data_IF_184526720668
#
_entry.id   IF_184526720668
#
_cell.length_a   1.000
_cell.length_b   1.000
_cell.length_c   1.000
_cell.angle_alpha   90.00
_cell.angle_beta   90.00
_cell.angle_gamma   90.00
#
_symmetry.space_group_name_H-M   'P 1'
#
loop_
_entity.id
_entity.type
_entity.pdbx_description
1 polymer ?
#
# COMPACT_ATOMS: atom_id res chain seq x y z
N UNK A 1 25.43 2.62 -19.56
CA UNK A 1 25.04 2.87 -20.61
C UNK A 1 23.28 3.52 -19.54
N UNK A 2 23.13 4.92 -19.81
CA UNK A 2 21.64 5.47 -19.16
C UNK A 2 20.66 5.18 -20.21
N UNK A 3 20.28 3.93 -19.82
CA UNK A 3 18.68 3.99 -19.59
C UNK A 3 17.76 4.39 -18.68
N UNK A 4 17.90 5.45 -18.77
CA UNK A 4 16.76 6.79 -18.47
C UNK A 4 15.78 6.70 -20.01
N UNK A 5 14.92 6.26 -19.61
CA UNK A 5 13.45 6.15 -20.28
C UNK A 5 13.05 7.33 -21.07
N UNK A 6 13.57 7.56 -22.05
CA UNK A 6 13.21 8.63 -22.97
C UNK A 6 12.32 8.80 -23.69
N UNK A 7 11.45 9.38 -22.84
CA UNK A 7 10.19 9.48 -23.69
C UNK A 7 10.32 9.98 -25.08
N UNK A 8 9.82 8.69 -25.51
CA UNK A 8 9.42 9.56 -27.60
C UNK A 8 9.14 10.93 -27.21
N UNK A 9 9.45 11.87 -28.21
CA UNK A 9 9.10 13.59 -28.24
C UNK A 9 7.70 13.28 -28.57
N UNK A 10 6.89 12.37 -29.26
CA UNK A 10 5.54 11.97 -29.58
C UNK A 10 4.64 11.89 -28.21
N UNK A 11 5.18 11.52 -27.06
CA UNK A 11 4.05 11.33 -25.50
C UNK A 11 4.54 12.67 -25.19
N UNK A 12 5.52 14.10 -25.65
CA UNK A 12 5.18 15.14 -24.61
C UNK A 12 4.08 16.11 -24.53
N UNK A 13 3.31 15.44 -25.34
CA UNK A 13 1.55 16.21 -25.23
C UNK A 13 0.97 15.37 -24.86
N UNK A 14 1.44 13.86 -24.78
CA UNK A 14 0.24 13.43 -23.49
C UNK A 14 -0.25 14.03 -22.42
N UNK A 15 -1.21 14.14 -22.21
CA UNK A 15 -2.11 15.01 -20.59
C UNK A 15 -1.41 14.44 -19.45
N UNK A 16 -0.02 14.63 -18.83
CA UNK A 16 0.34 14.29 -17.42
C UNK A 16 -0.19 14.82 -16.60
N UNK A 17 -0.27 14.66 -15.61
CA UNK A 17 -0.85 14.87 -14.54
C UNK A 17 0.15 16.45 -13.82
N UNK A 18 -0.67 17.24 -13.58
CA UNK A 18 -0.21 18.66 -13.08
C UNK A 18 0.75 18.09 -11.99
N UNK A 19 2.14 18.73 -12.46
CA UNK A 19 3.65 18.43 -11.47
C UNK A 19 3.41 18.54 -10.14
N UNK A 20 4.15 17.83 -9.00
CA UNK A 20 3.80 17.70 -7.35
C UNK A 20 4.78 18.90 -7.18
N UNK A 21 4.63 19.89 -6.50
CA UNK A 21 5.12 21.13 -5.74
C UNK A 21 5.67 20.60 -4.68
N UNK A 22 7.55 20.94 -4.41
CA UNK A 22 7.84 20.68 -2.68
C UNK A 22 7.97 18.84 -2.21
N UNK A 23 8.34 18.40 -3.43
CA UNK A 23 9.20 17.01 -3.02
C UNK A 23 10.45 17.22 -2.50
N UNK A 24 11.27 16.69 -1.72
CA UNK A 24 12.38 16.69 -1.31
C UNK A 24 13.28 16.26 -2.47
N UNK A 25 14.27 16.73 -2.59
CA UNK A 25 15.33 16.16 -3.09
C UNK A 25 16.19 15.20 -1.94
N UNK A 26 16.73 13.84 -2.17
CA UNK A 26 17.24 13.34 -1.96
C UNK A 26 18.64 13.57 -2.42
N UNK A 27 19.78 13.66 -1.19
CA UNK A 27 21.25 13.99 -1.50
C UNK A 27 22.08 12.84 -0.36
N UNK A 28 23.35 12.13 -0.65
CA UNK A 28 24.21 11.82 0.42
C UNK A 28 25.38 12.07 0.73
N UNK A 29 26.17 11.62 0.90
CA UNK A 29 27.18 11.94 1.51
C UNK A 29 28.31 10.67 2.23
N UNK A 30 29.77 10.88 2.45
CA UNK A 30 30.45 9.81 2.74
C UNK A 30 30.18 9.83 4.26
N UNK A 31 29.88 8.37 4.97
CA UNK A 31 30.30 8.87 6.14
C UNK A 31 31.57 8.92 6.63
N UNK A 32 32.14 9.79 8.04
CA UNK A 32 33.02 10.09 8.53
C UNK A 32 33.05 9.90 9.79
N UNK A 33 34.44 9.51 10.28
CA UNK A 33 34.14 9.44 11.77
C UNK A 33 35.94 9.64 12.47
N UNK A 34 35.81 10.00 13.41
CA UNK A 34 37.83 10.12 14.26
C UNK A 34 37.74 8.89 14.41
N UNK A 35 38.98 8.56 14.26
CA UNK A 35 39.73 7.38 14.53
C UNK A 35 40.22 7.90 15.99
N UNK A 36 40.46 6.61 16.82
CA UNK A 36 41.30 6.43 18.32
C UNK A 36 42.67 7.73 18.44
N UNK A 37 42.94 8.66 17.08
CA UNK A 37 44.13 9.25 16.92
C UNK A 37 43.64 10.51 16.57
N UNK A 38 42.31 11.16 16.96
CA UNK A 38 42.05 12.45 16.35
C UNK A 38 41.86 12.33 14.99
N UNK A 39 42.26 11.15 13.82
CA UNK A 39 42.16 11.75 12.00
C UNK A 39 40.44 11.48 11.98
N UNK A 40 40.30 12.33 10.89
CA UNK A 40 39.04 11.97 9.97
C UNK A 40 38.78 11.26 9.31
N UNK A 41 38.16 10.12 9.24
CA UNK A 41 38.80 8.75 8.01
C UNK A 41 37.18 8.98 7.62
N UNK A 42 37.12 8.36 6.49
CA UNK A 42 35.82 8.07 5.66
C UNK A 42 35.74 6.74 5.83
N UNK A 43 34.25 6.16 6.09
CA UNK A 43 34.26 4.93 5.67
C UNK A 43 33.86 4.07 4.13
N UNK A 44 34.87 3.52 3.57
CA UNK A 44 34.73 3.13 2.31
C UNK A 44 33.49 2.39 2.01
N UNK A 45 32.34 2.08 2.61
CA UNK A 45 31.46 0.86 2.62
C UNK A 45 30.44 1.67 2.49
N UNK A 46 30.16 2.55 3.33
CA UNK A 46 28.80 3.28 3.98
C UNK A 46 28.71 4.70 3.63
N UNK A 47 27.50 5.52 3.07
CA UNK A 47 27.21 7.07 2.95
C UNK A 47 25.97 7.08 4.00
N UNK A 48 25.92 8.41 4.31
CA UNK A 48 24.69 8.61 4.60
C UNK A 48 23.44 9.41 3.96
N UNK A 49 22.27 8.99 4.11
CA UNK A 49 21.26 9.38 3.10
C UNK A 49 20.59 10.57 4.26
N UNK A 50 20.47 12.08 3.20
CA UNK A 50 19.78 13.34 3.66
C UNK A 50 18.96 14.14 2.88
N UNK A 51 17.95 14.65 3.15
CA UNK A 51 17.10 15.45 2.29
C UNK A 51 17.43 16.65 2.34
N UNK A 52 17.34 17.65 1.44
CA UNK A 52 17.39 19.21 1.27
C UNK A 52 16.32 19.75 1.96
N UNK A 53 15.49 19.44 2.89
CA UNK A 53 13.94 20.30 3.41
C UNK A 53 14.40 19.96 4.77
N UNK A 54 15.59 19.23 5.08
CA UNK A 54 15.72 19.24 6.47
C UNK A 54 17.06 18.43 6.40
N UNK A 55 18.20 19.48 7.36
CA UNK A 55 19.66 18.65 7.67
C UNK A 55 19.70 17.24 8.48
N UNK A 56 18.16 16.56 8.76
CA UNK A 56 18.09 15.05 9.32
C UNK A 56 18.82 13.81 8.38
N UNK A 57 19.65 12.85 9.06
CA UNK A 57 19.91 11.92 8.68
C UNK A 57 18.69 11.07 8.77
N UNK A 58 18.45 10.57 7.12
CA UNK A 58 17.34 10.05 6.93
C UNK A 58 17.94 8.29 6.64
N UNK A 59 19.41 7.90 7.04
CA UNK A 59 19.72 6.55 7.09
C UNK A 59 21.61 6.38 6.97
N UNK A 60 22.29 5.49 7.28
CA UNK A 60 23.14 5.27 6.61
C UNK A 60 23.24 4.21 6.08
N UNK A 61 23.37 3.43 4.49
CA UNK A 61 22.89 2.48 4.04
C UNK A 61 24.36 2.26 3.30
N UNK A 62 24.67 0.92 2.56
CA UNK A 62 25.71 0.91 1.78
C UNK A 62 26.17 1.53 0.80
N UNK A 63 27.37 1.72 0.30
CA UNK A 63 27.99 2.57 -0.84
C UNK A 63 27.49 2.58 -2.10
N UNK A 64 26.50 0.97 -2.14
CA UNK A 64 26.02 0.45 -3.50
C UNK A 64 24.33 0.38 -3.22
N UNK A 65 23.76 1.23 -2.85
CA UNK A 65 22.72 1.75 -2.53
C UNK A 65 22.64 2.64 -3.65
N UNK A 66 22.07 2.44 -4.78
CA UNK A 66 21.57 3.45 -5.53
C UNK A 66 19.87 4.61 -5.28
N UNK A 67 19.93 5.45 -5.45
CA UNK A 67 18.90 6.41 -5.03
C UNK A 67 18.83 7.65 -6.40
N UNK A 68 20.06 8.26 -6.87
CA UNK A 68 20.32 9.13 -7.98
C UNK A 68 19.81 9.32 -9.05
N UNK A 69 19.08 7.73 -9.78
CA UNK A 69 18.20 7.92 -10.33
C UNK A 69 16.80 7.83 -9.96
N UNK A 70 16.28 7.76 -8.58
CA UNK A 70 14.97 7.47 -8.30
C UNK A 70 14.65 8.97 -7.25
N UNK A 71 15.13 9.91 -7.63
CA UNK A 71 14.41 11.33 -7.01
C UNK A 71 12.96 10.83 -6.56
N UNK A 72 12.06 11.70 -5.68
CA UNK A 72 10.47 11.75 -5.83
C UNK A 72 9.64 11.93 -7.06
N UNK A 73 10.71 13.45 -7.52
CA UNK A 73 9.98 13.47 -8.52
C UNK A 73 10.51 12.14 -9.94
N UNK A 74 11.60 11.63 -10.03
CA UNK A 74 11.63 10.95 -11.11
C UNK A 74 11.08 9.69 -10.68
N UNK A 75 10.66 9.32 -9.54
CA UNK A 75 9.44 8.20 -9.27
C UNK A 75 7.88 8.55 -9.63
N UNK A 76 7.35 10.04 -9.47
CA UNK A 76 6.48 10.37 -10.33
C UNK A 76 6.75 10.21 -11.30
N UNK A 77 7.42 10.75 -12.81
CA UNK A 77 7.09 10.60 -13.96
C UNK A 77 7.68 9.59 -13.89
N UNK A 78 8.55 8.42 -13.61
CA UNK A 78 8.40 7.18 -13.99
C UNK A 78 7.27 6.13 -13.97
N UNK A 79 6.52 6.37 -12.60
CA UNK A 79 5.16 5.93 -12.53
C UNK A 79 3.94 6.53 -13.17
N UNK A 80 3.98 7.44 -13.80
CA UNK A 80 3.21 8.40 -15.47
C UNK A 80 3.57 7.74 -16.69
N UNK A 81 4.52 7.72 -17.05
CA UNK A 81 4.82 6.61 -18.13
C UNK A 81 4.94 5.61 -18.03
N UNK A 82 5.11 4.90 -17.21
CA UNK A 82 4.66 2.97 -17.10
C UNK A 82 3.43 3.11 -17.08
N UNK A 83 2.47 3.58 -16.49
CA UNK A 83 1.08 3.62 -16.56
C UNK A 83 0.52 4.01 -17.94
N UNK A 84 1.25 5.01 -18.55
CA UNK A 84 0.74 5.23 -19.96
C UNK A 84 1.45 3.70 -20.93
N UNK A 85 1.97 3.74 -20.68
CA UNK A 85 3.23 2.87 -21.74
C UNK A 85 1.88 1.32 -21.08
N UNK A 86 1.11 1.71 -19.95
CA UNK A 86 0.28 0.07 -19.80
C UNK A 86 -0.72 0.40 -21.02
N UNK A 87 -1.13 1.43 -21.61
CA UNK A 87 -2.22 1.75 -22.45
C UNK A 87 -3.53 2.37 -21.57
N UNK A 88 -3.25 2.66 -20.04
CA UNK A 88 -4.55 3.17 -19.44
C UNK A 88 -4.16 4.70 -19.63
N UNK A 89 -5.14 5.45 -19.97
CA UNK A 89 -5.47 6.69 -20.36
C UNK A 89 -5.57 7.58 -18.73
N UNK A 90 -4.29 8.53 -18.73
CA UNK A 90 -4.47 9.26 -17.28
C UNK A 90 -6.20 10.15 -17.08
N UNK A 91 -6.57 10.46 -18.36
CA UNK A 91 -7.52 11.41 -18.04
C UNK A 91 -8.52 11.01 -17.08
N UNK A 92 -9.11 11.96 -16.38
CA UNK A 92 -9.79 12.06 -14.85
C UNK A 92 -8.69 11.35 -13.67
N UNK A 93 -8.05 10.55 -14.49
CA UNK A 93 -7.45 9.99 -13.08
C UNK A 93 -6.52 10.79 -12.13
N UNK A 94 -6.91 10.36 -10.84
CA UNK A 94 -6.65 11.28 -9.80
C UNK A 94 -5.42 10.84 -9.00
N UNK A 95 -4.22 11.80 -8.58
CA UNK A 95 -3.18 11.32 -8.26
C UNK A 95 -3.06 11.80 -6.42
N UNK A 96 -2.80 11.02 -5.61
CA UNK A 96 -2.27 10.94 -4.39
C UNK A 96 -1.23 10.96 -4.07
N UNK A 97 0.06 11.91 -4.02
CA UNK A 97 1.21 11.73 -2.82
C UNK A 97 1.22 12.16 -1.92
N UNK A 98 2.05 11.01 -0.94
CA UNK A 98 2.54 11.12 0.69
C UNK A 98 3.86 10.61 0.82
N UNK A 99 4.61 11.66 1.46
CA UNK A 99 5.92 11.41 2.08
C UNK A 99 6.28 11.30 3.11
N UNK A 100 6.84 10.39 3.67
CA UNK A 100 6.59 10.61 5.58
C UNK A 100 7.60 11.89 5.96
N UNK A 101 7.48 12.69 6.90
CA UNK A 101 7.74 14.04 7.73
C UNK A 101 9.59 14.11 7.40
N UNK A 102 10.20 13.16 7.61
CA UNK A 102 11.80 13.11 7.13
C UNK A 102 11.93 13.01 5.72
N UNK A 103 11.03 13.24 4.76
CA UNK A 103 11.53 12.27 3.55
C UNK A 103 11.80 11.02 3.10
N UNK A 104 12.18 10.22 4.50
CA UNK A 104 12.43 8.86 4.07
C UNK A 104 11.47 7.44 3.29
N UNK A 105 10.09 8.15 2.89
CA UNK A 105 9.44 6.99 2.33
C UNK A 105 8.38 7.83 1.29
N UNK A 106 8.38 7.13 0.26
CA UNK A 106 7.58 7.90 -0.50
C UNK A 106 5.93 6.63 -0.71
N UNK A 107 5.28 7.29 -1.36
CA UNK A 107 3.96 6.27 -1.36
C UNK A 107 3.36 7.56 -2.09
N UNK A 108 2.69 6.83 -3.71
CA UNK A 108 2.31 7.49 -4.30
C UNK A 108 0.50 6.06 -5.25
N UNK A 109 -0.42 6.69 -5.27
CA UNK A 109 -1.80 6.19 -5.34
C UNK A 109 -2.37 6.97 -6.29
N UNK A 110 -2.31 6.36 -7.55
CA UNK A 110 -3.19 6.61 -9.26
C UNK A 110 -5.17 6.29 -8.57
N UNK A 111 -5.86 6.92 -8.89
CA UNK A 111 -7.06 6.28 -8.79
C UNK A 111 -7.71 6.40 -10.42
N UNK A 112 -8.35 5.67 -11.32
CA UNK A 112 -8.02 5.64 -12.21
C UNK A 112 -9.63 5.39 -13.13
N UNK A 113 -10.57 6.50 -13.06
CA UNK A 113 -11.94 5.64 -13.40
C UNK A 113 -12.42 5.37 -14.29
N UNK A 114 -11.38 5.21 -15.43
CA UNK A 114 -11.98 4.58 -16.49
C UNK A 114 -12.14 2.82 -16.36
N UNK A 115 -11.78 2.74 -15.62
CA UNK A 115 -12.12 1.05 -14.86
C UNK A 115 -12.68 1.06 -13.75
N UNK A 116 -13.85 1.19 -13.75
CA UNK A 116 -14.97 1.20 -12.37
C UNK A 116 -15.70 0.04 -12.83
N UNK A 117 -15.95 -0.46 -11.46
CA UNK A 117 -16.89 -1.67 -11.31
C UNK A 117 -18.30 -1.71 -10.08
N UNK A 118 -19.10 -1.76 -10.61
CA UNK A 118 -20.68 -1.79 -10.16
C UNK A 118 -20.62 -3.08 -8.85
N UNK A 119 -20.20 -2.88 -8.07
CA UNK A 119 -20.96 -4.45 -7.17
C UNK A 119 -22.04 -4.80 -6.88
N UNK A 120 -22.66 -3.58 -7.66
CA UNK A 120 -24.03 -3.97 -7.35
C UNK A 120 -24.83 -2.13 -6.30
N UNK A 121 -25.91 -1.89 -7.06
CA UNK A 121 -26.69 -0.99 -6.57
C UNK A 121 -26.05 0.60 -6.33
N UNK A 122 -25.04 0.70 -6.95
CA UNK A 122 -24.22 1.74 -7.11
C UNK A 122 -23.53 1.87 -6.13
N UNK A 123 -22.69 0.81 -6.04
CA UNK A 123 -21.71 0.44 -4.74
C UNK A 123 -20.25 0.45 -5.69
N UNK A 124 -19.66 1.50 -6.05
CA UNK A 124 -18.52 1.63 -6.98
C UNK A 124 -17.50 1.19 -6.76
N UNK A 125 -16.67 0.80 -7.55
CA UNK A 125 -15.15 0.72 -7.14
C UNK A 125 -14.13 0.86 -8.26
N UNK A 126 -13.19 1.68 -7.50
CA UNK A 126 -12.21 2.42 -8.75
C UNK A 126 -11.01 1.41 -8.70
N UNK A 127 -10.29 1.34 -9.79
CA UNK A 127 -8.92 0.67 -10.18
C UNK A 127 -7.71 1.76 -9.27
N UNK A 128 -6.94 0.90 -9.01
CA UNK A 128 -5.72 2.46 -8.24
C UNK A 128 -4.29 1.30 -8.90
N UNK A 129 -3.34 1.84 -8.97
CA UNK A 129 -1.89 1.65 -9.40
C UNK A 129 -1.48 2.51 -7.42
N UNK A 130 -0.60 1.68 -7.29
CA UNK A 130 0.00 2.14 -6.00
C UNK A 130 1.50 1.83 -6.28
N UNK A 131 2.47 2.92 -6.05
CA UNK A 131 3.80 2.94 -5.65
C UNK A 131 4.20 3.59 -4.79
N UNK A 132 5.80 2.55 -3.84
CA UNK A 132 5.96 2.82 -2.41
C UNK A 132 7.52 2.61 -3.02
N UNK A 133 8.14 3.51 -2.51
CA UNK A 133 9.40 3.60 -2.52
C UNK A 133 9.85 4.07 -1.02
N UNK A 134 11.15 3.90 -0.80
CA UNK A 134 11.77 4.36 0.28
C UNK A 134 13.35 4.82 -0.12
N UNK A 135 14.02 5.58 0.93
CA UNK A 135 15.68 6.72 0.56
C UNK A 135 16.29 5.81 2.14
N UNK A 136 15.46 5.29 2.68
CA UNK A 136 16.26 4.76 3.98
C UNK A 136 16.50 3.15 4.14
N UNK A 137 16.66 2.61 2.60
CA UNK A 137 16.20 1.02 2.11
C UNK A 137 15.66 -0.11 2.85
N UNK A 138 14.38 0.71 3.73
CA UNK A 138 13.59 -0.45 4.09
C UNK A 138 12.45 -0.81 3.39
N UNK A 139 12.12 -0.06 2.35
CA UNK A 139 11.37 -1.21 1.20
C UNK A 139 12.16 -0.97 -0.08
N UNK A 140 11.89 -1.93 -0.91
CA UNK A 140 11.33 -2.19 -2.42
C UNK A 140 11.21 -1.37 -2.73
N UNK A 141 11.22 -0.42 -4.30
CA UNK A 141 10.76 0.07 -5.04
C UNK A 141 9.18 -1.27 -5.44
N UNK A 142 8.34 -0.22 -5.63
CA UNK A 142 7.18 -1.73 -5.11
C UNK A 142 6.23 -0.89 -5.86
N UNK A 143 5.52 -1.79 -7.18
CA UNK A 143 3.90 -1.40 -7.53
C UNK A 143 3.35 -2.32 -7.34
N UNK A 144 1.82 -1.94 -7.05
CA UNK A 144 0.70 -2.79 -6.23
C UNK A 144 -0.60 -2.60 -7.46
N UNK A 145 -1.41 -3.47 -8.14
CA UNK A 145 -3.05 -2.96 -8.13
C UNK A 145 -3.51 -3.12 -7.14
N UNK A 146 -4.34 -2.04 -6.60
CA UNK A 146 -5.05 -1.82 -5.80
C UNK A 146 -6.29 -1.43 -6.40
N UNK A 147 -7.69 -1.09 -5.30
CA UNK A 147 -9.00 -0.24 -6.16
C UNK A 147 -9.23 0.28 -4.51
N UNK A 148 -10.13 0.87 -4.53
CA UNK A 148 -10.95 2.10 -3.84
C UNK A 148 -12.59 2.38 -4.43
N UNK A 149 -13.20 1.85 -3.15
CA UNK A 149 -14.74 1.78 -2.82
C UNK A 149 -15.11 3.50 -2.96
N UNK A 150 -15.48 4.05 -3.65
CA UNK A 150 -16.11 4.88 -4.14
C UNK A 150 -17.16 5.73 -2.51
N UNK A 151 -17.88 4.71 -1.87
CA UNK A 151 -18.80 5.06 -0.87
C UNK A 151 -18.18 5.63 0.05
N UNK A 152 -17.41 4.66 0.40
CA UNK A 152 -15.88 5.22 2.02
C UNK A 152 -14.88 4.80 1.58
N UNK A 153 -14.17 5.52 0.69
CA UNK A 153 -13.21 5.29 0.33
C UNK A 153 -12.03 4.61 0.97
N UNK A 154 -12.42 3.52 1.03
CA UNK A 154 -11.98 2.38 1.33
C UNK A 154 -10.52 1.77 0.20
N UNK A 155 -9.54 1.87 0.52
CA UNK A 155 -8.43 0.96 -0.42
C UNK A 155 -8.68 -0.39 -0.06
N UNK A 156 -9.18 -1.05 -1.83
CA UNK A 156 -9.55 -1.72 -1.64
C UNK A 156 -8.18 -2.96 -1.67
N UNK A 157 -7.81 -4.17 -1.21
CA UNK A 157 -6.60 -5.11 -1.34
C UNK A 157 -7.09 -6.35 -2.17
N UNK A 158 -5.93 -6.81 -3.28
CA UNK A 158 -5.92 -8.02 -3.82
C UNK A 158 -5.63 -9.21 -3.18
N UNK A 159 -6.24 -10.32 -2.94
CA UNK A 159 -6.34 -11.83 -2.13
C UNK A 159 -4.56 -12.14 -3.21
N UNK A 160 -4.63 -12.07 -4.08
CA UNK A 160 -3.27 -12.14 -4.97
C UNK A 160 -2.24 -11.65 -4.70
N UNK A 161 -0.76 -12.02 -5.18
CA UNK A 161 0.42 -10.99 -5.05
C UNK A 161 0.51 -11.10 -6.67
N UNK A 162 -0.48 -11.39 -7.41
CA UNK A 162 -0.17 -11.84 -9.32
C UNK A 162 0.01 -10.10 -9.36
N UNK A 163 -0.37 -8.93 -9.17
CA UNK A 163 -0.37 -7.72 -9.46
C UNK A 163 0.93 -7.00 -9.19
N UNK A 164 2.19 -7.76 -7.99
CA UNK A 164 2.71 -7.18 -7.49
C UNK A 164 4.71 -7.16 -8.05
N UNK A 165 4.74 -5.56 -8.50
CA UNK A 165 5.92 -5.68 -9.17
C UNK A 165 7.29 -5.53 -7.58
N UNK A 166 8.33 -5.71 -7.46
CA UNK A 166 8.96 -5.14 -6.68
C UNK A 166 10.33 -5.53 -7.22
N UNK A 167 11.50 -4.19 -7.00
CA UNK A 167 12.58 -4.01 -7.22
C UNK A 167 13.65 -3.25 -6.05
N UNK A 168 14.75 -4.05 -5.91
CA UNK A 168 16.03 -3.43 -5.07
C UNK A 168 16.20 -2.01 -5.47
N UNK A 169 16.49 -1.53 -4.95
CA UNK A 169 17.41 -0.07 -4.94
C UNK A 169 18.65 -0.23 -5.58
N UNK A 170 18.69 -0.87 -6.68
CA UNK A 170 19.96 -1.22 -7.78
C UNK A 170 19.63 -0.63 -9.56
N UNK A 171 20.79 -0.19 -9.84
CA UNK A 171 21.14 0.19 -11.05
C UNK A 171 19.59 -0.48 -12.19
N UNK A 172 19.44 -1.25 -11.69
CA UNK A 172 18.73 -2.86 -12.94
C UNK A 172 16.82 -2.65 -12.32
N UNK A 173 16.19 -1.24 -11.99
CA UNK A 173 14.94 -1.50 -12.32
C UNK A 173 14.43 -1.75 -13.77
N UNK A 174 13.89 -2.72 -13.96
CA UNK A 174 13.26 -3.46 -15.26
C UNK A 174 11.87 -2.12 -15.54
N UNK A 175 11.90 -1.54 -16.64
CA UNK A 175 10.30 -0.71 -16.47
C UNK A 175 9.22 -1.79 -17.42
N UNK A 176 9.96 -2.94 -18.20
CA UNK A 176 8.96 -3.35 -19.09
C UNK A 176 8.40 -4.06 -17.96
N UNK A 177 9.14 -4.98 -17.52
CA UNK A 177 8.31 -5.83 -16.33
C UNK A 177 7.43 -4.97 -15.09
N UNK A 178 7.25 -3.89 -15.01
CA UNK A 178 6.66 -3.27 -14.03
C UNK A 178 5.10 -3.08 -15.31
N UNK A 179 5.40 -2.75 -16.43
CA UNK A 179 4.50 -2.74 -17.04
C UNK A 179 3.55 -3.41 -17.53
N UNK A 180 4.22 -4.88 -18.07
CA UNK A 180 3.56 -6.47 -18.01
C UNK A 180 2.83 -6.40 -16.68
N UNK A 181 3.18 -6.56 -15.60
CA UNK A 181 2.53 -6.59 -14.23
C UNK A 181 1.40 -5.82 -14.70
N UNK A 182 1.35 -4.35 -15.10
CA UNK A 182 0.21 -3.23 -15.14
C UNK A 182 -0.52 -4.12 -15.78
N UNK A 183 -0.68 -4.42 -16.56
CA UNK A 183 -1.60 -4.85 -17.91
C UNK A 183 -2.04 -6.31 -17.22
N UNK A 184 -1.31 -7.12 -16.64
CA UNK A 184 -2.56 -8.22 -15.45
C UNK A 184 -2.90 -7.71 -14.74
N UNK A 185 -2.51 -6.29 -13.73
CA UNK A 185 -3.36 -6.48 -12.69
C UNK A 185 -4.85 -5.47 -13.20
N UNK A 186 -5.33 -4.92 -14.34
CA UNK A 186 -6.45 -4.74 -14.63
C UNK A 186 -7.10 -6.01 -14.91
N UNK A 187 -6.74 -7.25 -15.60
CA UNK A 187 -7.59 -8.16 -15.88
C UNK A 187 -7.83 -8.79 -14.76
N UNK A 188 -6.73 -9.00 -13.31
CA UNK A 188 -7.03 -8.83 -12.16
C UNK A 188 -8.00 -8.43 -11.63
N UNK A 189 -7.91 -6.86 -11.95
CA UNK A 189 -9.12 -6.50 -11.01
C UNK A 189 -10.36 -6.56 -11.33
N UNK A 190 -10.47 -6.88 -12.43
CA UNK A 190 -11.78 -7.00 -13.41
C UNK A 190 -12.34 -8.87 -13.06
N UNK A 191 -11.31 -9.76 -12.57
CA UNK A 191 -11.87 -10.97 -12.27
C UNK A 191 -12.41 -10.40 -10.32
N UNK A 192 -11.34 -9.93 -10.07
CA UNK A 192 -11.28 -9.33 -8.58
C UNK A 192 -13.06 -8.53 -8.51
N UNK A 193 -13.98 -7.78 -9.31
CA UNK A 193 -15.22 -7.43 -9.11
C UNK A 193 -16.24 -8.71 -9.08
N UNK A 194 -15.76 -9.76 -10.01
CA UNK A 194 -16.65 -10.81 -9.99
C UNK A 194 -16.72 -11.87 -8.65
N UNK A 195 -15.55 -12.17 -7.96
CA UNK A 195 -15.47 -12.53 -6.92
C UNK A 195 -15.96 -11.44 -5.90
N UNK A 196 -15.98 -10.13 -5.71
CA UNK A 196 -16.53 -9.21 -4.83
C UNK A 196 -17.77 -8.93 -5.10
N UNK A 197 -18.54 -9.34 -5.97
CA UNK A 197 -20.20 -9.10 -6.37
C UNK A 197 -20.34 -10.72 -5.79
N UNK A 198 -19.73 -11.87 -6.00
CA UNK A 198 -20.27 -12.93 -5.42
C UNK A 198 -20.20 -13.02 -4.00
N UNK A 199 -19.21 -12.40 -3.05
CA UNK A 199 -19.11 -11.53 -1.99
C UNK A 199 -20.38 -11.34 -1.27
N UNK A 200 -20.76 -10.45 -2.23
CA UNK A 200 -21.90 -9.64 -2.06
C UNK A 200 -23.53 -10.15 -1.52
N UNK A 201 -23.53 -11.64 -2.50
CA UNK A 201 -24.80 -12.30 -2.58
C UNK A 201 -24.39 -13.72 -1.73
N UNK A 202 -23.38 -13.42 -0.89
CA UNK A 202 -22.72 -14.60 -0.13
C UNK A 202 -23.11 -14.43 1.11
N UNK A 203 -24.52 -14.85 1.75
CA UNK A 203 -24.29 -14.61 3.32
C UNK A 203 -23.12 -15.02 4.39
N UNK A 204 -23.20 -14.39 4.82
CA UNK A 204 -22.60 -14.44 6.39
C UNK A 204 -22.13 -14.62 7.27
N UNK A 205 -22.03 -15.07 8.41
CA UNK A 205 -22.42 -15.37 9.67
C UNK A 205 -21.39 -14.15 11.03
N UNK A 206 -21.70 -13.87 12.22
CA UNK A 206 -20.94 -13.26 13.02
C UNK A 206 -19.93 -14.18 13.42
N UNK A 207 -19.75 -15.35 13.19
CA UNK A 207 -18.92 -16.18 13.71
C UNK A 207 -17.80 -16.35 12.30
N UNK A 208 -18.11 -16.28 11.31
CA UNK A 208 -17.65 -15.99 9.75
C UNK A 208 -16.45 -14.36 10.14
N UNK A 209 -16.98 -13.63 10.33
CA UNK A 209 -17.16 -12.07 10.80
C UNK A 209 -15.52 -12.18 11.93
N UNK A 210 -15.87 -12.92 12.85
CA UNK A 210 -15.02 -12.86 13.90
C UNK A 210 -13.79 -13.30 13.66
N UNK A 211 -14.17 -14.69 13.02
CA UNK A 211 -12.96 -15.23 12.65
C UNK A 211 -12.02 -14.67 11.94
N UNK A 212 -12.16 -14.02 10.33
CA UNK A 212 -11.53 -13.15 9.82
C UNK A 212 -10.85 -11.52 10.50
N UNK A 213 -11.31 -11.28 11.77
CA UNK A 213 -10.98 -9.95 12.53
C UNK A 213 -10.28 -10.49 13.55
N UNK A 214 -10.28 -11.59 13.56
CA UNK A 214 -9.19 -12.63 14.36
C UNK A 214 -7.61 -12.71 13.85
N UNK A 215 -7.84 -13.36 13.02
CA UNK A 215 -6.74 -13.91 12.36
C UNK A 215 -6.09 -12.40 11.71
N UNK A 216 -7.07 -11.42 11.10
CA UNK A 216 -6.22 -10.21 10.73
C UNK A 216 -5.22 -9.79 11.61
N UNK A 217 -6.22 -9.35 13.13
CA UNK A 217 -5.61 -9.44 14.30
C UNK A 217 -4.65 -9.81 15.00
N UNK A 218 -4.42 -10.80 14.68
CA UNK A 218 -2.86 -11.98 15.09
C UNK A 218 -3.70 -12.24 16.03
N UNK A 219 -5.10 -12.75 16.88
CA UNK A 219 -5.28 -13.72 18.03
C UNK A 219 -5.76 -14.75 17.81
N UNK A 220 -4.65 -15.72 17.14
CA UNK A 220 -4.25 -16.91 16.99
C UNK A 220 -4.98 -18.15 18.30
N UNK A 221 -4.89 -17.58 19.29
CA UNK A 221 -5.72 -18.69 19.95
C UNK A 221 -7.08 -18.50 20.07
N UNK A 222 -7.82 -17.33 19.45
CA UNK A 222 -9.31 -17.44 19.79
C UNK A 222 -9.96 -18.41 18.76
N UNK A 223 -9.02 -18.68 17.29
CA UNK A 223 -9.24 -19.35 16.25
C UNK A 223 -9.40 -21.46 17.16
N UNK A 224 -8.58 -21.43 17.58
CA UNK A 224 -9.03 -22.75 18.28
C UNK A 224 -10.13 -23.51 19.19
N UNK A 225 -11.08 -21.87 19.34
CA UNK A 225 -12.04 -21.94 20.46
C UNK A 225 -13.35 -22.18 19.66
N UNK A 226 -13.57 -23.51 18.96
CA UNK A 226 -14.56 -23.53 17.88
C UNK A 226 -16.14 -23.64 18.59
N UNK A 227 -16.26 -24.35 20.03
CA UNK A 227 -17.13 -24.60 20.51
C UNK A 227 -17.67 -22.91 21.76
N UNK A 228 -16.44 -21.91 21.53
CA UNK A 228 -17.13 -20.71 22.42
C UNK A 228 -18.36 -20.32 21.81
N UNK A 229 -19.48 -19.39 22.37
CA UNK A 229 -20.17 -18.69 21.55
C UNK A 229 -19.57 -17.25 21.54
N UNK A 230 -19.81 -16.42 20.46
CA UNK A 230 -19.14 -15.36 20.32
C UNK A 230 -19.74 -14.08 21.25
N UNK A 231 -20.78 -14.23 22.15
CA UNK A 231 -20.80 -13.11 22.89
C UNK A 231 -19.38 -14.10 24.06
N UNK A 232 -18.96 -15.40 24.56
CA UNK A 232 -17.96 -15.28 25.14
C UNK A 232 -16.87 -14.96 24.74
N UNK A 233 -16.88 -15.33 23.68
CA UNK A 233 -15.18 -15.05 22.76
C UNK A 233 -14.99 -13.53 23.16
N UNK A 234 -16.02 -12.74 22.73
CA UNK A 234 -16.07 -11.34 22.78
C UNK A 234 -15.19 -10.58 24.70
N UNK A 235 -15.90 -11.01 25.30
CA UNK A 235 -15.53 -10.96 26.67
C UNK A 235 -14.19 -11.53 26.88
N UNK A 236 -13.56 -12.27 25.96
CA UNK A 236 -12.31 -12.50 26.29
C UNK A 236 -10.97 -11.91 26.18
N UNK A 237 -10.07 -11.42 27.45
CA UNK A 237 -9.41 -10.63 27.54
C UNK A 237 -8.51 -10.59 26.11
N UNK A 238 -7.89 -11.32 25.35
CA UNK A 238 -7.24 -10.75 24.38
C UNK A 238 -7.75 -10.57 22.63
N UNK A 239 -9.36 -10.73 23.43
CA UNK A 239 -10.65 -10.06 22.44
C UNK A 239 -10.19 -8.46 22.63
N UNK A 240 -11.09 -8.66 23.65
CA UNK A 240 -11.43 -6.89 24.42
C UNK A 240 -10.85 -6.09 24.27
N UNK A 241 -9.52 -6.50 24.66
CA UNK A 241 -8.28 -5.57 25.06
C UNK A 241 -7.24 -5.29 23.34
N UNK A 242 -7.66 -6.21 22.20
CA UNK A 242 -7.16 -6.09 21.03
C UNK A 242 -7.46 -4.98 20.20
N UNK A 243 -7.21 -3.74 20.03
CA UNK A 243 -7.68 -2.30 19.53
C UNK A 243 -8.08 -2.68 17.93
N UNK A 244 -7.29 -3.51 17.11
CA UNK A 244 -7.56 -3.63 15.71
C UNK A 244 -8.54 -4.79 15.45
N UNK A 245 -8.66 -5.65 16.97
CA UNK A 245 -9.59 -6.57 16.39
C UNK A 245 -11.35 -5.86 16.97
N UNK A 246 -11.38 -5.33 18.23
CA UNK A 246 -12.51 -4.23 17.98
C UNK A 246 -12.43 -2.89 17.47
N UNK A 247 -11.99 -2.45 16.74
CA UNK A 247 -12.30 -1.22 15.45
C UNK A 247 -12.67 -2.15 14.28
N UNK A 248 -12.33 -3.46 13.65
CA UNK A 248 -12.93 -4.14 12.31
C UNK A 248 -14.44 -4.35 12.97
N UNK A 249 -14.57 -4.99 14.51
CA UNK A 249 -15.93 -5.61 14.94
C UNK A 249 -16.49 -4.59 15.00
N UNK A 250 -16.24 -3.10 15.79
CA UNK A 250 -17.18 -2.46 15.51
C UNK A 250 -17.79 -1.48 14.18
N UNK A 251 -16.67 -1.38 13.30
CA UNK A 251 -16.99 -0.79 12.28
C UNK A 251 -18.14 -2.27 11.26
N UNK A 252 -17.79 -3.34 11.46
CA UNK A 252 -18.76 -4.11 10.41
C UNK A 252 -20.15 -4.34 11.15
N UNK A 253 -20.55 -4.21 12.75
CA UNK A 253 -21.40 -4.58 13.28
C UNK A 253 -22.08 -2.80 13.47
N UNK A 254 -22.25 -1.86 13.53
CA UNK A 254 -22.84 -0.59 13.39
C UNK A 254 -22.87 -0.06 11.94
N UNK A 255 -21.88 -0.24 11.02
CA UNK A 255 -21.55 0.32 9.65
C UNK A 255 -21.95 -0.78 8.80
N UNK A 256 -20.96 -1.59 8.33
CA UNK A 256 -21.05 -2.44 7.29
C UNK A 256 -22.26 -3.18 7.13
N UNK A 257 -22.72 -4.41 8.12
CA UNK A 257 -23.51 -5.33 7.97
C UNK A 257 -25.04 -4.30 8.36
N UNK A 258 -25.09 -3.25 8.56
CA UNK A 258 -26.02 -2.18 8.69
C UNK A 258 -26.32 -1.79 6.90
N UNK A 259 -25.65 -1.32 5.93
CA UNK A 259 -25.84 -0.74 5.03
C UNK A 259 -25.46 -2.07 3.93
N UNK A 260 -24.28 -2.73 3.94
CA UNK A 260 -24.43 -3.69 2.93
C UNK A 260 -24.89 -5.06 3.44
N UNK A 261 -25.61 -5.68 4.44
CA UNK A 261 -26.12 -6.53 4.72
C UNK A 261 -25.07 -7.39 5.33
N UNK A 262 -25.86 -9.13 5.87
CA UNK A 262 -24.92 -9.96 6.69
C UNK A 262 -23.91 -10.67 5.44
N UNK A 263 -23.30 -10.11 5.15
CA UNK A 263 -22.62 -10.84 3.62
C UNK A 263 -20.99 -11.01 3.83
N UNK A 264 -20.41 -11.72 2.93
CA UNK A 264 -19.12 -11.95 2.55
C UNK A 264 -18.31 -9.94 2.57
N UNK A 265 -19.06 -9.66 1.31
CA UNK A 265 -18.80 -8.27 1.13
C UNK A 265 -18.96 -7.14 2.51
N UNK A 266 -19.16 -7.12 3.44
CA UNK A 266 -19.52 -6.27 4.63
C UNK A 266 -18.46 -6.78 5.67
N UNK A 267 -17.82 -8.16 5.65
CA UNK A 267 -16.39 -8.42 6.38
C UNK A 267 -15.98 -7.91 5.40
N UNK A 268 -15.21 -7.99 4.27
CA UNK A 268 -14.50 -7.46 3.41
C UNK A 268 -14.18 -6.37 3.71
N UNK A 269 -14.93 -5.15 3.46
CA UNK A 269 -15.42 -3.85 4.04
C UNK A 269 -14.77 -3.32 5.02
N UNK A 270 -15.05 -4.48 6.20
CA UNK A 270 -14.75 -3.88 7.61
C UNK A 270 -13.06 -3.83 7.67
N UNK A 271 -12.61 -5.08 6.92
CA UNK A 271 -11.30 -4.92 7.26
C UNK A 271 -9.85 -3.96 6.05
N UNK A 272 -10.95 -4.03 5.19
CA UNK A 272 -9.94 -3.19 4.50
C UNK A 272 -10.18 -1.31 4.99
N UNK A 273 -11.85 -0.89 5.57
CA UNK A 273 -11.77 0.35 6.55
C UNK A 273 -10.68 0.24 7.51
N UNK A 274 -10.40 -0.89 8.55
CA UNK A 274 -9.93 -1.08 8.95
C UNK A 274 -8.01 -1.10 8.97
N UNK A 275 -7.79 -1.21 7.60
CA UNK A 275 -6.30 -0.99 7.35
C UNK A 275 -5.89 0.25 6.89
N UNK A 276 -6.77 1.22 6.10
CA UNK A 276 -7.33 2.14 5.23
C UNK A 276 -7.44 3.71 6.71
N UNK A 277 -8.34 3.44 7.46
CA UNK A 277 -8.53 4.34 8.06
C UNK A 277 -8.40 4.66 9.47
N UNK A 278 -8.10 2.92 10.18
CA UNK A 278 -7.41 2.85 11.65
C UNK A 278 -6.60 3.90 12.31
N UNK A 279 -6.63 4.79 12.95
CA UNK A 279 -5.59 5.53 13.15
C UNK A 279 -4.74 4.43 13.65
N UNK A 280 -2.94 5.82 13.17
CA UNK A 280 -1.80 4.76 14.21
C UNK A 280 -2.01 5.11 15.16
N UNK A 281 -1.00 3.78 15.77
CA UNK A 281 -1.11 3.39 17.84
C UNK A 281 -0.38 5.23 18.23
N UNK A 282 -0.65 5.42 19.24
CA UNK A 282 -0.33 6.38 20.24
C UNK A 282 1.28 6.70 19.86
N UNK A 283 1.88 5.36 19.96
CA UNK A 283 3.61 5.41 19.95
C UNK A 283 4.02 5.31 18.70
N UNK A 284 3.42 4.90 17.39
CA UNK A 284 3.71 5.28 16.14
C UNK A 284 4.25 6.72 15.82
N UNK A 285 5.42 6.59 15.38
CA UNK A 285 6.32 7.50 15.00
C UNK A 285 5.79 7.69 13.74
N UNK A 286 5.56 9.23 13.37
CA UNK A 286 4.76 9.87 11.82
C UNK A 286 5.06 9.12 10.64
N UNK A 287 6.82 9.17 11.06
CA UNK A 287 7.45 8.33 9.92
C UNK A 287 7.26 6.94 9.59
N UNK A 288 6.51 6.42 10.43
CA UNK A 288 6.16 4.74 10.12
C UNK A 288 4.61 5.20 9.52
N UNK A 289 3.70 5.62 9.48
CA UNK A 289 2.41 5.77 9.34
C UNK A 289 2.31 4.92 8.36
N UNK A 290 2.81 5.13 7.09
CA UNK A 290 2.51 4.51 5.74
C UNK A 290 2.92 3.04 6.42
N UNK A 291 4.41 2.63 6.77
CA UNK A 291 4.47 1.49 6.99
C UNK A 291 3.27 0.59 7.89
N UNK A 292 2.96 1.22 8.87
CA UNK A 292 1.21 0.59 9.60
C UNK A 292 0.70 0.30 8.65
N UNK A 293 0.14 1.40 7.57
CA UNK A 293 -0.74 0.84 6.53
C UNK A 293 -0.21 -0.06 5.72
N UNK A 294 0.89 -0.13 4.70
CA UNK A 294 1.37 -1.22 4.33
C UNK A 294 1.01 -2.60 5.14
N UNK A 295 1.35 -2.87 6.52
CA UNK A 295 1.46 -4.04 7.22
C UNK A 295 0.04 -4.52 7.51
N UNK A 296 -1.00 -3.46 7.69
CA UNK A 296 -1.99 -4.01 7.82
C UNK A 296 -2.75 -4.58 6.99
N UNK A 297 -3.16 -3.51 5.48
CA UNK A 297 -2.98 -4.16 4.10
C UNK A 297 -2.48 -5.59 3.73
N UNK A 298 -1.30 -5.90 4.40
CA UNK A 298 -0.88 -7.79 4.58
C UNK A 298 -1.97 -8.44 5.26
N UNK A 299 -2.24 -7.93 6.29
CA UNK A 299 -2.84 -8.96 7.67
C UNK A 299 -4.15 -8.71 6.90
N UNK A 300 -4.33 -7.61 6.22
CA UNK A 300 -5.89 -8.00 5.27
C UNK A 300 -5.81 -9.03 4.30
N UNK A 301 -4.78 -9.17 3.59
CA UNK A 301 -4.62 -10.29 2.46
C UNK A 301 -4.50 -11.94 3.23
N UNK A 302 -3.83 -11.52 4.39
CA UNK A 302 -3.72 -12.95 4.93
C UNK A 302 -4.81 -13.42 5.26
N UNK A 303 -5.98 -12.75 5.91
CA UNK A 303 -7.05 -13.04 6.42
C UNK A 303 -7.85 -13.39 4.94
N UNK A 304 -8.21 -12.70 4.67
CA UNK A 304 -8.74 -13.15 3.21
C UNK A 304 -8.55 -14.65 2.22
N UNK A 305 -7.30 -14.56 2.25
CA UNK A 305 -7.13 -15.78 1.60
C UNK A 305 -7.49 -17.02 2.20
N UNK A 306 -7.21 -17.28 3.57
CA UNK A 306 -7.63 -17.67 4.96
C UNK A 306 -9.05 -18.12 4.87
N UNK A 307 -9.84 -17.09 4.69
CA UNK A 307 -11.25 -17.06 5.56
C UNK A 307 -12.18 -16.89 4.27
N UNK A 308 -12.02 -15.64 3.34
CA UNK A 308 -12.68 -15.66 2.47
C UNK A 308 -12.49 -16.02 0.67
N UNK A 309 -11.50 -17.00 1.13
CA UNK A 309 -10.79 -17.27 -0.75
C UNK A 309 -11.66 -18.10 -1.50
N UNK A 310 -12.90 -18.88 -0.63
CA UNK A 310 -14.06 -20.15 -1.23
C UNK A 310 -14.54 -19.37 -2.32
#
# INVERSE_FOLDING_TARGET
MNNILQLNPQQKHLDLLEPITGLPTISSSPVKFVNNFGQLITDPKRKVITTTTSDDIINVVKKDFTFENNQPDDIVRLSEATILQSGINLKGTTRHCQISPNGSKMFIQYTIPEHTIDIGNGDETQFQILFYNSYDGTWCFTVRAGAIRMACLNGQVHADDLSMFKSKHTPSINPDHARRKMVEAIKTFEAEGERWSRWKDQSATNRQAFDCFAEAAGCKFVLSSEDMSIYDLLQHKNVYTNRSFMYMWNQYTTHEQKYLGSNEWAIYNALTHWSTHAPAGRKTNVNNELTTTVRRQESVRGAIATRLAA
#
